data_IF_845858509125
#
_entry.id   IF_845858509125
#
_cell.length_a   1.000
_cell.length_b   1.000
_cell.length_c   1.000
_cell.angle_alpha   90.00
_cell.angle_beta   90.00
_cell.angle_gamma   90.00
#
_symmetry.space_group_name_H-M   'P 1'
#
loop_
_entity.id
_entity.type
_entity.pdbx_description
1 polymer ?
#
# COMPACT_ATOMS: atom_id res chain seq x y z
N UNK A 1 -11.14 6.30 4.03
CA UNK A 1 -11.19 4.74 4.14
C UNK A 1 -10.54 4.40 4.67
N UNK A 2 -8.89 4.19 4.66
CA UNK A 2 -7.70 4.69 5.52
C UNK A 2 -7.81 5.01 6.81
N UNK A 3 -9.17 5.94 6.90
CA UNK A 3 -8.57 6.85 8.14
C UNK A 3 -7.65 8.24 7.54
N UNK A 4 -6.81 8.84 8.60
CA UNK A 4 -6.43 9.86 8.78
C UNK A 4 -4.96 9.62 7.94
N UNK A 5 -4.32 9.46 7.29
CA UNK A 5 -2.90 8.67 6.72
C UNK A 5 -1.81 10.06 6.75
N UNK A 6 -2.41 11.12 7.02
CA UNK A 6 -1.67 12.28 7.05
C UNK A 6 -0.26 12.45 7.90
N UNK A 7 -0.24 11.42 9.08
CA UNK A 7 0.58 11.16 9.40
C UNK A 7 1.61 10.20 9.37
N UNK A 8 1.52 9.19 8.10
CA UNK A 8 2.09 8.31 7.73
C UNK A 8 3.38 8.67 7.02
N UNK A 9 4.36 8.71 6.90
CA UNK A 9 5.77 9.01 6.75
C UNK A 9 6.11 8.17 5.28
N UNK A 10 5.85 7.08 4.99
CA UNK A 10 6.33 6.21 3.83
C UNK A 10 4.98 4.81 3.65
N UNK A 11 4.56 4.83 2.76
CA UNK A 11 3.40 3.90 2.23
C UNK A 11 4.24 2.93 1.14
N UNK A 12 4.21 1.43 1.86
CA UNK A 12 4.44 0.28 0.58
C UNK A 12 3.18 -0.47 0.29
N UNK A 13 3.27 -0.80 -0.98
CA UNK A 13 2.48 -2.41 -1.05
C UNK A 13 3.34 -3.13 -1.48
N UNK A 14 2.75 -4.93 -0.85
CA UNK A 14 3.34 -5.86 -1.47
C UNK A 14 3.11 -6.28 -3.02
N UNK A 15 4.06 -6.28 -3.97
CA UNK A 15 3.86 -6.41 -5.26
C UNK A 15 3.52 -8.02 -5.24
N UNK A 16 2.18 -8.55 -6.12
CA UNK A 16 2.14 -9.36 -6.26
C UNK A 16 0.91 -10.06 -4.91
N UNK A 17 0.26 -11.22 -4.96
CA UNK A 17 -0.58 -11.43 -3.93
C UNK A 17 -0.46 -11.87 -2.57
N UNK A 18 -1.05 -11.91 -1.61
CA UNK A 18 -1.07 -12.24 -0.50
C UNK A 18 -1.96 -13.07 -0.15
N UNK A 19 -1.99 -14.60 0.51
CA UNK A 19 -2.82 -15.05 1.50
C UNK A 19 -3.66 -14.20 2.71
N UNK A 20 -4.61 -14.00 2.24
CA UNK A 20 -5.42 -13.02 3.11
C UNK A 20 -5.80 -14.25 4.46
N UNK A 21 -5.88 -14.78 4.27
CA UNK A 21 -5.50 -15.85 5.43
C UNK A 21 -4.96 -15.67 6.75
N UNK A 22 -3.73 -14.81 6.49
CA UNK A 22 -2.49 -14.20 7.28
C UNK A 22 -3.30 -13.37 8.08
N UNK A 23 -3.10 -13.50 9.23
CA UNK A 23 -3.33 -12.37 10.39
C UNK A 23 -2.03 -11.55 10.39
N UNK A 24 -2.28 -10.73 11.59
CA UNK A 24 -0.93 -9.39 12.19
C UNK A 24 0.37 -9.97 11.88
N UNK A 25 0.39 -11.47 12.82
CA UNK A 25 1.94 -11.73 12.87
C UNK A 25 2.50 -12.46 11.66
N UNK A 26 1.60 -13.02 10.73
CA UNK A 26 1.93 -13.45 9.46
C UNK A 26 2.57 -12.83 8.53
N UNK A 27 1.84 -11.51 8.82
CA UNK A 27 2.08 -10.29 7.61
C UNK A 27 2.96 -9.28 7.94
N UNK A 28 3.56 -9.36 9.43
CA UNK A 28 4.57 -8.39 10.12
C UNK A 28 5.98 -9.74 9.93
N UNK A 29 5.86 -10.45 9.77
CA UNK A 29 6.84 -11.54 9.51
C UNK A 29 7.26 -11.74 7.68
N UNK A 30 6.13 -11.29 6.60
CA UNK A 30 6.24 -10.49 5.57
C UNK A 30 7.84 -9.03 5.59
N UNK A 31 6.60 -8.34 6.12
CA UNK A 31 7.60 -6.98 6.34
C UNK A 31 8.89 -6.84 7.33
N UNK A 32 8.99 -7.59 7.89
CA UNK A 32 10.26 -8.30 9.06
C UNK A 32 11.47 -8.85 7.76
N UNK A 33 11.05 -10.06 7.45
CA UNK A 33 11.87 -10.60 6.63
C UNK A 33 11.53 -10.95 5.39
N UNK A 34 10.96 -10.64 4.70
CA UNK A 34 10.72 -10.63 2.99
C UNK A 34 11.14 -9.42 2.86
N UNK A 35 10.54 -8.03 3.23
CA UNK A 35 11.08 -6.88 3.02
C UNK A 35 11.84 -6.34 3.39
N UNK A 36 12.44 -6.68 4.45
CA UNK A 36 13.57 -6.44 5.53
C UNK A 36 13.58 -5.12 6.14
N UNK A 37 12.16 -4.70 6.22
CA UNK A 37 11.63 -3.10 6.63
C UNK A 37 11.41 -3.02 8.34
N UNK A 38 11.56 -2.23 9.13
CA UNK A 38 10.84 -2.13 10.10
C UNK A 38 9.67 -1.67 10.40
N UNK A 39 8.53 -3.07 11.08
CA UNK A 39 7.46 -2.61 11.21
C UNK A 39 7.13 -1.99 12.14
N UNK A 40 7.77 -1.24 12.88
CA UNK A 40 7.49 -0.38 13.99
C UNK A 40 7.44 1.18 13.29
N UNK A 41 8.04 1.24 12.34
CA UNK A 41 8.08 2.72 11.61
C UNK A 41 6.78 3.05 11.73
N UNK A 42 6.69 4.17 10.72
CA UNK A 42 5.45 5.02 11.06
C UNK A 42 5.39 4.64 9.69
N UNK A 43 4.99 3.93 8.94
CA UNK A 43 4.42 3.74 7.61
C UNK A 43 3.31 2.51 7.42
N UNK A 44 2.89 2.78 6.67
CA UNK A 44 1.86 1.36 6.09
C UNK A 44 1.78 0.79 5.12
N UNK A 45 1.61 -0.48 5.46
CA UNK A 45 1.75 -1.67 4.43
C UNK A 45 0.38 -2.57 4.08
N UNK A 46 0.72 -2.51 2.56
CA UNK A 46 -0.63 -2.97 2.55
C UNK A 46 -0.49 -4.01 1.35
N UNK A 47 -1.36 -4.59 1.04
CA UNK A 47 -1.15 -6.69 0.73
C UNK A 47 -2.65 -7.04 0.20
N UNK A 48 -2.30 -7.40 -0.66
CA UNK A 48 -4.02 -7.57 -1.57
C UNK A 48 -3.63 -9.12 -2.31
N UNK A 49 -5.11 -9.61 -1.55
CA UNK A 49 -5.60 -11.08 -2.07
C UNK A 49 -5.38 -11.53 -3.81
N UNK A 50 -5.22 -12.86 -3.98
CA UNK A 50 -5.49 -13.18 -5.45
C UNK A 50 -6.68 -12.75 -5.66
N UNK A 51 -7.83 -12.49 -5.95
CA UNK A 51 -8.58 -12.26 -6.10
C UNK A 51 -8.89 -10.55 -6.53
N UNK A 52 -7.77 -9.62 -6.53
CA UNK A 52 -7.70 -8.12 -5.83
C UNK A 52 -8.84 -7.80 -5.76
N UNK A 53 -9.95 -8.16 -4.95
CA UNK A 53 -10.69 -7.32 -4.47
C UNK A 53 -10.97 -7.22 -3.30
N UNK A 54 -9.79 -7.75 -2.18
CA UNK A 54 -9.56 -7.34 -0.49
C UNK A 54 -8.08 -7.29 -0.34
N UNK A 55 -7.93 -6.12 0.71
CA UNK A 55 -7.14 -5.60 1.05
C UNK A 55 -6.85 -5.67 2.62
N UNK A 56 -5.55 -5.84 2.99
CA UNK A 56 -5.20 -5.60 4.17
C UNK A 56 -4.01 -4.57 4.64
N UNK A 57 -3.96 -3.50 5.43
CA UNK A 57 -2.94 -2.96 5.75
C UNK A 57 -2.73 -2.98 7.58
N UNK A 58 -1.28 -2.45 7.69
CA UNK A 58 -0.42 -2.72 8.86
C UNK A 58 -0.04 -1.42 8.57
N UNK A 59 -0.31 -0.89 10.26
CA UNK A 59 0.28 0.12 10.73
C UNK A 59 0.42 0.48 11.62
N UNK A 60 1.62 0.82 12.45
CA UNK A 60 1.61 0.91 14.06
C UNK A 60 1.54 2.20 14.11
N UNK A 61 0.77 2.42 15.35
CA UNK A 61 0.35 3.55 15.91
C UNK A 61 1.04 4.17 17.29
N UNK A 62 1.95 3.43 17.15
CA UNK A 62 2.92 4.46 18.49
C UNK A 62 2.50 3.17 19.77
N UNK A 63 1.72 2.60 20.12
CA UNK A 63 1.32 1.90 20.85
C UNK A 63 0.80 0.31 20.66
N UNK A 64 0.57 0.30 19.82
CA UNK A 64 0.23 -0.91 19.13
C UNK A 64 0.07 -0.83 17.21
N UNK A 65 -0.12 -2.30 16.93
CA UNK A 65 -0.43 -2.42 15.35
C UNK A 65 -1.93 -2.21 15.23
N UNK A 66 -2.30 -1.37 14.41
CA UNK A 66 -3.74 -1.94 13.42
C UNK A 66 -3.59 -2.20 11.84
N UNK A 67 -4.34 -3.50 12.51
CA UNK A 67 -5.01 -4.28 11.03
C UNK A 67 -6.13 -4.09 10.29
N UNK A 68 -6.10 -3.21 8.93
CA UNK A 68 -7.30 -2.98 8.46
C UNK A 68 -7.64 -4.22 7.60
N UNK A 69 -9.04 -4.50 7.12
CA UNK A 69 -9.33 -5.40 6.25
C UNK A 69 -10.39 -4.89 5.55
N UNK A 70 -10.44 -4.67 4.01
CA UNK A 70 -11.34 -4.35 3.63
C UNK A 70 -11.45 -5.50 2.34
N UNK A 71 -13.44 -5.61 1.90
CA UNK A 71 -13.42 -6.53 0.82
C UNK A 71 -14.24 -5.22 0.04
N UNK A 72 -13.86 -5.27 -1.49
CA UNK A 72 -14.57 -5.07 -2.21
C UNK A 72 -15.44 -5.65 -3.08
N UNK A 73 -16.93 -4.73 -2.88
CA UNK A 73 -18.03 -5.83 -3.11
C UNK A 73 -18.07 -5.68 -4.79
N UNK A 74 -17.49 -4.50 -5.43
CA UNK A 74 -18.24 -4.44 -6.99
C UNK A 74 -16.23 -4.19 -7.46
N UNK A 75 -15.94 -4.89 -8.71
CA UNK A 75 -14.82 -4.78 -9.20
C UNK A 75 -13.40 -5.05 -8.39
N UNK A 76 -12.42 -4.69 -8.97
CA UNK A 76 -11.46 -5.38 -8.98
C UNK A 76 -9.91 -3.98 -8.60
N UNK A 77 -9.25 -4.39 -7.72
CA UNK A 77 -8.09 -3.43 -7.95
C UNK A 77 -7.27 -3.86 -9.05
N UNK A 78 -6.26 -2.88 -9.40
CA UNK A 78 -5.20 -3.26 -9.88
C UNK A 78 -3.85 -3.08 -9.61
N UNK A 79 -3.89 -4.19 -8.99
CA UNK A 79 -2.38 -4.65 -8.32
C UNK A 79 -1.23 -4.81 -9.13
N UNK A 80 0.11 -4.58 -8.16
CA UNK A 80 1.08 -4.76 -9.28
C UNK A 80 1.24 -6.10 -8.81
N UNK A 81 1.65 -6.78 -10.10
CA UNK A 81 2.10 -8.05 -10.16
C UNK A 81 3.21 -8.55 -9.78
N UNK A 82 4.31 -7.66 -10.46
CA UNK A 82 5.85 -7.58 -10.47
C UNK A 82 6.49 -6.53 -10.17
N UNK A 83 7.45 -6.59 -10.40
CA UNK A 83 8.69 -5.57 -9.41
C UNK A 83 9.48 -5.95 -8.20
N UNK A 84 9.75 -4.73 -7.46
CA UNK A 84 9.67 -5.18 -6.14
C UNK A 84 8.96 -5.79 -5.09
N UNK A 85 9.28 -6.72 -4.48
CA UNK A 85 8.68 -7.10 -3.43
C UNK A 85 7.72 -6.39 -2.22
N UNK A 86 8.94 -5.45 -1.69
CA UNK A 86 7.99 -3.85 -0.83
C UNK A 86 8.24 -2.72 -2.22
N UNK A 87 7.25 -2.46 -2.70
CA UNK A 87 6.83 -1.04 -3.37
C UNK A 87 6.53 -0.04 -2.93
N UNK A 88 7.54 1.19 -2.57
CA UNK A 88 7.06 2.25 -2.12
C UNK A 88 6.00 3.19 -3.23
N UNK A 89 4.78 3.90 -2.61
CA UNK A 89 4.26 4.27 -3.37
C UNK A 89 3.89 6.01 -2.79
N UNK A 90 3.15 6.95 -3.79
CA UNK A 90 3.17 7.64 -2.97
C UNK A 90 1.36 7.86 -2.35
N UNK A 91 0.97 9.33 -1.51
CA UNK A 91 -0.90 9.31 -1.12
C UNK A 91 -1.41 9.09 -2.77
N UNK A 92 -0.91 9.68 -3.65
CA UNK A 92 -1.86 10.02 -4.90
C UNK A 92 -1.43 8.47 -5.42
N UNK A 93 -1.01 7.65 -5.84
CA UNK A 93 -0.53 6.53 -6.38
C UNK A 93 -1.98 5.65 -5.44
N UNK A 94 -1.27 5.92 -4.04
CA UNK A 94 -2.27 4.78 -2.98
C UNK A 94 -3.27 5.33 -3.51
N UNK A 95 -4.32 6.49 -3.70
CA UNK A 95 -5.75 7.15 -3.95
C UNK A 95 -5.85 6.54 -5.22
N UNK A 96 -5.16 6.37 -6.22
CA UNK A 96 -5.58 5.98 -7.77
C UNK A 96 -5.79 4.24 -7.40
N UNK A 97 -4.75 3.24 -6.62
CA UNK A 97 -4.94 2.06 -5.99
C UNK A 97 -6.23 1.81 -5.54
N UNK A 98 -6.55 2.51 -5.00
CA UNK A 98 -7.97 2.15 -4.13
C UNK A 98 -9.53 2.78 -4.51
N UNK A 99 -9.11 3.49 -5.45
CA UNK A 99 -10.27 3.86 -6.47
C UNK A 99 -10.06 2.54 -7.77
N UNK A 100 -9.26 1.42 -7.95
CA UNK A 100 -9.32 0.35 -8.65
C UNK A 100 -8.70 1.22 -9.98
N UNK A 101 -7.63 1.81 -9.91
CA UNK A 101 -7.00 2.11 -11.11
C UNK A 101 -5.52 1.72 -11.42
N UNK A 102 -4.77 2.23 -11.76
CA UNK A 102 -3.56 1.10 -12.12
C UNK A 102 -2.40 2.41 -11.62
N UNK A 103 -1.79 2.06 -10.30
CA UNK A 103 -0.97 2.89 -9.43
C UNK A 103 -0.11 3.68 -10.46
N UNK A 104 0.19 3.10 -11.52
CA UNK A 104 1.28 3.90 -12.56
C UNK A 104 0.39 4.67 -13.48
N UNK A 105 0.13 5.56 -13.79
CA UNK A 105 -0.68 6.78 -14.42
C UNK A 105 0.82 7.32 -15.20
N UNK A 106 0.72 6.94 -16.42
CA UNK A 106 2.24 7.46 -17.34
C UNK A 106 1.53 8.56 -17.81
N UNK A 107 0.53 9.34 -17.99
CA UNK A 107 0.23 10.33 -18.54
C UNK A 107 -0.08 11.21 -17.88
N UNK A 108 -0.12 10.92 -16.08
CA UNK A 108 -0.05 12.36 -15.21
C UNK A 108 0.79 12.96 -14.52
N UNK A 109 0.36 14.07 -14.66
CA UNK A 109 1.27 15.01 -14.66
C UNK A 109 1.45 15.36 -12.88
N UNK A 110 3.20 15.27 -12.88
CA UNK A 110 4.10 14.93 -11.94
C UNK A 110 4.02 16.45 -10.93
N UNK A 111 4.18 16.38 -10.04
CA UNK A 111 4.58 17.35 -9.38
C UNK A 111 5.68 18.40 -9.50
N UNK A 112 6.70 17.77 -9.98
CA UNK A 112 8.02 18.22 -9.82
C UNK A 112 8.51 19.14 -11.07
N UNK A 113 7.37 18.19 -12.04
CA UNK A 113 7.11 19.25 -13.82
C UNK A 113 6.89 20.37 -13.51
N UNK A 114 5.58 20.16 -12.71
CA UNK A 114 5.11 21.68 -12.40
C UNK A 114 6.37 22.63 -11.52
N UNK A 115 7.31 22.13 -10.97
CA UNK A 115 8.39 23.13 -10.02
C UNK A 115 9.33 23.45 -11.38
N UNK A 116 9.35 22.73 -11.95
CA UNK A 116 10.02 22.79 -13.07
C UNK A 116 9.73 23.86 -14.70
N UNK A 117 8.29 23.69 -14.66
CA UNK A 117 7.99 24.41 -15.62
C UNK A 117 7.59 26.11 -15.39
N UNK A 118 7.84 26.40 -14.13
CA UNK A 118 7.34 27.66 -13.51
C UNK A 118 8.45 28.49 -13.73
N UNK A 119 9.91 28.17 -14.17
CA UNK A 119 10.92 29.10 -14.68
C UNK A 119 10.83 29.69 -16.19
#
# INVERSE_FOLDING_TARGET
MLGDLSHVEKIYIRCGYTDMRKQLNGLLDIIQYNFKLDPYSNSLFLFCGKRADRIKAVHYEGDGFCLLYKRYENGRLQWPRTGEEAKQISDQQLRWLLEGLNPEQPKAVQKLSLIHISE
#
